data_IF_932554153547
#
_entry.id   IF_932554153547
#
_cell.length_a   1.000
_cell.length_b   1.000
_cell.length_c   1.000
_cell.angle_alpha   90.00
_cell.angle_beta   90.00
_cell.angle_gamma   90.00
#
_symmetry.space_group_name_H-M   'P 1'
#
loop_
_entity.id
_entity.type
_entity.pdbx_description
1 polymer ?
#
# COMPACT_ATOMS: atom_id res chain seq x y z
N UNK A 1 -8.34 -6.20 -42.88
CA UNK A 1 -7.10 -6.40 -41.89
C UNK A 1 -6.69 -5.33 -40.78
N UNK A 2 -7.59 -4.67 -39.95
CA UNK A 2 -7.51 -3.73 -39.36
C UNK A 2 -6.22 -3.92 -38.19
N UNK A 3 -5.32 -3.51 -37.82
CA UNK A 3 -4.20 -3.64 -36.74
C UNK A 3 -4.98 -2.33 -35.65
N UNK A 4 -5.69 -3.57 -34.83
CA UNK A 4 -6.31 -2.82 -33.89
C UNK A 4 -4.93 -2.28 -32.80
N UNK A 5 -4.75 -1.32 -32.48
CA UNK A 5 -3.64 -1.11 -32.01
C UNK A 5 -4.03 -0.59 -30.27
N UNK A 6 -2.99 -1.56 -29.58
CA UNK A 6 -3.40 -1.84 -27.85
C UNK A 6 -2.92 -0.40 -27.99
N UNK A 7 -3.82 0.13 -26.71
CA UNK A 7 -3.59 1.83 -26.01
C UNK A 7 -2.76 1.42 -24.94
N UNK A 8 -1.48 2.53 -25.42
CA UNK A 8 -0.55 2.11 -24.69
C UNK A 8 -0.73 2.67 -23.23
N UNK A 9 -0.60 1.77 -22.32
CA UNK A 9 -1.07 1.59 -21.05
C UNK A 9 0.44 2.67 -20.79
N UNK A 10 0.29 3.63 -20.11
CA UNK A 10 1.11 4.28 -19.66
C UNK A 10 2.00 3.67 -18.83
N UNK A 11 3.12 3.38 -18.84
CA UNK A 11 4.34 2.17 -18.11
C UNK A 11 5.16 2.66 -17.19
N UNK A 12 5.41 3.67 -17.05
CA UNK A 12 6.51 4.18 -16.23
C UNK A 12 6.41 5.30 -15.61
N UNK A 13 6.85 5.72 -13.83
CA UNK A 13 6.68 5.95 -13.05
C UNK A 13 6.31 7.51 -13.34
N UNK A 14 6.96 8.47 -13.71
CA UNK A 14 6.88 9.62 -14.23
C UNK A 14 5.34 9.58 -14.96
N UNK A 15 4.86 8.88 -15.28
CA UNK A 15 3.68 8.78 -15.74
C UNK A 15 2.90 8.48 -14.38
N UNK A 16 2.80 8.16 -13.89
CA UNK A 16 2.31 7.60 -12.32
C UNK A 16 1.84 9.24 -11.73
N UNK A 17 3.63 9.50 -11.25
CA UNK A 17 3.80 10.37 -10.00
C UNK A 17 3.47 11.82 -10.43
N UNK A 18 3.44 12.25 -11.82
CA UNK A 18 3.39 13.35 -12.81
C UNK A 18 4.34 14.81 -12.15
N UNK A 19 5.85 14.10 -11.55
CA UNK A 19 6.66 14.71 -11.19
C UNK A 19 6.69 16.24 -11.96
N UNK A 20 6.70 17.01 -11.59
CA UNK A 20 6.41 18.50 -12.26
C UNK A 20 7.93 18.62 -12.67
N UNK A 21 8.49 18.75 -14.08
CA UNK A 21 9.52 18.64 -14.21
C UNK A 21 9.40 20.79 -13.72
N UNK A 22 10.31 21.13 -13.08
CA UNK A 22 10.36 22.59 -12.73
C UNK A 22 11.01 23.20 -14.08
N UNK A 23 9.78 23.95 -15.20
CA UNK A 23 10.48 24.54 -15.98
C UNK A 23 11.45 25.79 -15.15
N UNK A 24 12.45 26.11 -15.76
CA UNK A 24 13.44 27.33 -15.07
C UNK A 24 12.11 28.38 -15.92
N UNK A 25 11.58 29.03 -15.14
CA UNK A 25 10.97 30.41 -15.68
C UNK A 25 11.30 31.10 -14.67
N UNK A 26 12.49 31.72 -14.95
CA UNK A 26 13.08 33.20 -14.40
C UNK A 26 12.17 34.28 -14.59
N UNK A 27 11.20 34.69 -13.88
CA UNK A 27 10.92 35.90 -13.81
C UNK A 27 10.35 37.04 -12.59
N UNK A 28 10.59 37.50 -11.37
CA UNK A 28 10.70 38.52 -11.55
C UNK A 28 9.88 38.86 -9.82
N UNK A 29 10.25 39.27 -8.79
CA UNK A 29 9.84 40.48 -7.89
C UNK A 29 8.65 41.18 -8.70
N UNK A 30 7.40 41.45 -7.76
CA UNK A 30 7.05 42.79 -7.42
C UNK A 30 6.37 42.94 -5.85
N UNK A 31 6.89 43.64 -5.02
CA UNK A 31 5.97 43.76 -4.20
C UNK A 31 4.76 45.02 -4.18
N UNK A 32 3.64 44.70 -3.87
CA UNK A 32 2.34 46.17 -4.16
C UNK A 32 1.67 45.88 -3.02
N UNK A 33 1.49 46.97 -1.69
CA UNK A 33 0.55 46.86 -0.87
C UNK A 33 -0.99 47.49 -1.78
N UNK A 34 -2.19 46.98 -0.86
CA UNK A 34 -3.56 47.25 -1.58
C UNK A 34 -4.70 46.75 -0.68
N UNK A 35 -5.29 47.48 0.22
CA UNK A 35 -6.17 47.35 1.31
C UNK A 35 -7.89 47.48 0.32
N UNK A 36 -8.59 46.94 0.91
CA UNK A 36 -10.36 47.20 1.03
C UNK A 36 -10.85 46.32 2.08
N UNK A 37 -11.53 46.99 3.01
CA UNK A 37 -12.01 46.26 3.74
C UNK A 37 -13.25 46.18 3.88
N UNK A 38 -14.55 45.74 4.62
CA UNK A 38 -16.21 45.26 4.39
C UNK A 38 -16.32 44.09 3.77
N UNK A 39 -17.33 43.09 4.31
CA UNK A 39 -18.62 43.17 5.10
C UNK A 39 -18.87 41.68 6.05
N UNK A 40 -19.23 41.65 7.05
CA UNK A 40 -19.52 41.18 8.61
C UNK A 40 -21.13 40.43 7.97
N UNK A 41 -21.11 39.47 7.93
CA UNK A 41 -22.89 38.61 8.35
C UNK A 41 -22.27 37.39 8.79
N UNK A 42 -22.11 37.32 10.31
CA UNK A 42 -22.22 36.43 10.90
C UNK A 42 -23.87 36.26 11.29
N UNK A 43 -24.00 34.85 10.84
CA UNK A 43 -25.08 33.98 11.47
C UNK A 43 -24.35 32.68 12.13
N UNK A 44 -24.89 33.33 13.54
CA UNK A 44 -24.71 32.17 15.09
C UNK A 44 -25.12 30.89 14.50
N UNK A 45 -25.04 29.92 13.71
CA UNK A 45 -25.82 28.53 13.87
C UNK A 45 -25.45 27.86 15.32
N UNK A 46 -26.40 27.78 15.89
CA UNK A 46 -26.21 26.72 17.29
C UNK A 46 -26.01 25.65 17.32
N UNK A 47 -24.60 25.53 18.15
CA UNK A 47 -23.95 23.66 17.94
C UNK A 47 -24.84 23.35 18.82
N UNK A 48 -25.85 22.26 18.28
CA UNK A 48 -25.92 21.36 18.83
C UNK A 48 -24.29 20.17 19.68
N UNK A 49 -24.36 20.38 20.65
CA UNK A 49 -23.02 19.23 21.06
C UNK A 49 -23.65 17.81 20.75
N UNK A 50 -23.25 17.39 20.15
CA UNK A 50 -23.47 15.86 19.78
C UNK A 50 -22.65 15.76 20.83
N UNK A 51 -22.99 14.62 21.37
CA UNK A 51 -22.28 13.95 22.61
C UNK A 51 -20.78 13.45 22.11
N UNK A 52 -19.96 13.86 22.00
CA UNK A 52 -18.68 12.84 21.56
C UNK A 52 -18.70 12.01 22.32
N UNK A 53 -19.18 10.78 21.89
CA UNK A 53 -19.07 9.37 22.43
C UNK A 53 -17.56 8.66 21.95
N UNK A 54 -16.67 9.11 22.94
CA UNK A 54 -15.29 8.64 22.72
C UNK A 54 -15.47 6.67 21.96
N UNK A 55 -15.09 7.04 20.79
CA UNK A 55 -15.01 5.91 20.20
C UNK A 55 -13.98 5.09 20.58
N UNK A 56 -14.22 3.82 21.15
CA UNK A 56 -13.56 2.82 21.60
C UNK A 56 -12.35 2.94 21.00
N UNK A 57 -11.12 2.80 21.24
CA UNK A 57 -9.84 2.90 21.02
C UNK A 57 -10.01 1.18 19.80
N UNK A 58 -10.11 0.87 18.74
CA UNK A 58 -10.15 -0.04 18.07
C UNK A 58 -8.64 -0.46 17.95
N UNK A 59 -8.67 -1.60 18.49
CA UNK A 59 -6.82 -2.21 18.58
C UNK A 59 -6.91 -3.14 17.82
N UNK A 60 -5.84 -2.94 17.25
CA UNK A 60 -5.43 -4.20 15.69
C UNK A 60 -5.05 -5.60 16.28
N UNK A 61 -5.79 -5.90 15.87
CA UNK A 61 -5.44 -7.43 16.18
C UNK A 61 -4.65 -8.60 15.21
N UNK A 62 -3.73 -9.43 15.98
CA UNK A 62 -2.99 -10.17 15.20
C UNK A 62 -3.25 -11.23 14.60
N UNK A 63 -2.73 -11.91 13.49
CA UNK A 63 -3.09 -12.89 12.63
C UNK A 63 -3.46 -14.15 13.21
N UNK A 64 -4.15 -14.87 12.54
CA UNK A 64 -4.61 -16.52 12.96
C UNK A 64 -3.98 -17.31 12.60
N UNK A 65 -2.99 -17.97 12.01
CA UNK A 65 -2.15 -18.85 11.63
C UNK A 65 -3.52 -20.26 11.02
N UNK A 66 -2.99 -21.18 10.35
CA UNK A 66 -3.89 -22.18 10.07
C UNK A 66 -2.58 -23.29 11.14
N UNK A 67 -4.06 -23.92 12.00
CA UNK A 67 -3.21 -25.06 13.27
C UNK A 67 -2.77 -26.40 12.45
N UNK A 68 -3.10 -26.95 11.57
CA UNK A 68 -2.56 -27.83 10.37
C UNK A 68 -0.74 -27.47 9.78
N UNK A 69 -0.05 -27.85 10.50
CA UNK A 69 1.47 -27.97 9.55
C UNK A 69 1.32 -27.65 8.77
N UNK A 70 0.96 -29.22 7.44
CA UNK A 70 0.88 -29.35 6.26
C UNK A 70 0.15 -28.07 5.52
N UNK A 71 -1.02 -27.40 5.83
CA UNK A 71 -1.55 -26.61 5.16
C UNK A 71 -0.93 -25.22 5.63
N UNK A 72 0.13 -24.58 6.55
CA UNK A 72 1.04 -23.77 6.30
C UNK A 72 1.96 -23.72 5.69
N UNK A 73 2.52 -25.05 5.26
CA UNK A 73 3.53 -25.79 4.00
C UNK A 73 2.83 -25.31 2.94
N UNK A 74 1.51 -25.70 2.58
CA UNK A 74 1.28 -24.86 1.44
C UNK A 74 0.89 -23.71 0.84
N UNK A 75 0.43 -22.95 2.10
CA UNK A 75 0.35 -21.78 2.12
C UNK A 75 1.64 -20.81 1.73
N UNK A 76 2.85 -21.27 1.97
CA UNK A 76 4.24 -20.64 2.02
C UNK A 76 4.71 -21.09 0.64
N UNK A 77 4.35 -22.64 0.37
CA UNK A 77 4.63 -22.94 -1.22
C UNK A 77 4.14 -22.11 -2.11
N UNK A 78 2.45 -21.79 -1.77
CA UNK A 78 2.00 -21.20 -2.81
C UNK A 78 2.64 -19.45 -3.02
N UNK A 79 3.31 -18.88 -2.31
CA UNK A 79 3.65 -17.57 -2.21
C UNK A 79 5.44 -17.85 -2.85
N UNK A 80 6.13 -19.35 -2.06
CA UNK A 80 7.07 -19.20 -2.76
C UNK A 80 7.37 -19.59 -4.13
N UNK A 81 6.00 -20.41 -4.91
CA UNK A 81 6.11 -20.30 -6.39
C UNK A 81 5.90 -18.91 -7.21
N UNK A 82 5.00 -17.90 -6.35
CA UNK A 82 4.90 -16.59 -7.32
C UNK A 82 5.78 -15.89 -7.01
N UNK A 83 6.96 -15.80 -6.33
CA UNK A 83 7.99 -15.18 -5.77
C UNK A 83 9.02 -15.46 -6.89
N UNK A 84 8.88 -16.73 -7.02
CA UNK A 84 10.08 -17.67 -8.44
C UNK A 84 9.49 -17.08 -9.49
N UNK A 85 8.61 -17.01 -9.85
CA UNK A 85 7.87 -17.32 -11.10
C UNK A 85 8.25 -15.32 -11.43
N UNK A 86 7.87 -14.35 -10.13
CA UNK A 86 8.06 -12.87 -10.61
C UNK A 86 9.93 -12.63 -10.38
N UNK A 87 10.63 -13.73 -9.92
CA UNK A 87 12.37 -13.75 -9.85
C UNK A 87 12.50 -12.97 -8.96
N UNK A 88 11.69 -12.77 -7.72
CA UNK A 88 12.06 -11.99 -6.56
C UNK A 88 12.24 -12.98 -5.44
N UNK A 89 13.51 -12.36 -4.32
CA UNK A 89 13.29 -13.06 -3.59
C UNK A 89 12.60 -12.64 -1.98
N UNK A 90 12.27 -13.87 -1.67
CA UNK A 90 11.27 -13.49 -0.01
C UNK A 90 12.52 -12.42 1.09
N UNK A 91 11.72 -11.63 1.18
CA UNK A 91 12.02 -10.60 1.96
C UNK A 91 11.01 -9.85 3.21
N UNK A 92 10.99 -9.88 4.62
CA UNK A 92 9.61 -9.35 4.84
C UNK A 92 10.25 -8.20 6.10
N UNK A 93 10.88 -7.67 5.11
CA UNK A 93 11.54 -6.40 5.81
C UNK A 93 12.22 -5.44 4.49
N UNK A 94 12.06 -4.13 5.19
CA UNK A 94 12.14 -3.12 4.86
C UNK A 94 14.00 -2.83 4.30
N UNK A 95 14.36 -2.92 3.21
CA UNK A 95 16.04 -2.49 2.65
C UNK A 95 16.13 -1.53 2.41
N UNK A 96 16.98 -0.79 2.48
CA UNK A 96 17.56 0.25 2.33
C UNK A 96 18.58 -0.02 1.43
N UNK A 97 18.94 0.13 -0.17
CA UNK A 97 20.22 -0.17 -1.04
C UNK A 97 20.65 0.89 -0.51
N UNK A 98 20.54 2.42 -0.86
CA UNK A 98 21.81 3.59 -0.58
C UNK A 98 21.36 4.01 0.70
N UNK A 99 21.33 3.27 1.78
CA UNK A 99 21.77 3.72 2.99
C UNK A 99 22.94 2.84 4.30
N UNK A 100 23.67 2.13 3.35
CA UNK A 100 24.95 1.64 3.62
C UNK A 100 25.67 1.99 5.45
N UNK A 101 24.88 3.32 5.65
CA UNK A 101 25.64 4.23 6.76
C UNK A 101 24.11 4.40 7.65
N UNK A 102 23.37 4.35 7.55
CA UNK A 102 22.34 4.39 8.66
C UNK A 102 21.45 2.41 8.81
N UNK A 103 21.67 1.46 8.60
CA UNK A 103 21.93 0.56 9.13
C UNK A 103 21.59 0.44 10.88
N UNK A 104 21.21 1.48 11.09
CA UNK A 104 20.89 1.49 13.21
C UNK A 104 19.47 1.47 13.05
N UNK A 105 19.31 -0.31 13.43
CA UNK A 105 18.13 -0.72 14.36
C UNK A 105 16.76 0.07 13.71
N UNK A 106 16.57 -0.73 12.48
CA UNK A 106 14.93 -1.09 11.76
C UNK A 106 14.49 -2.20 12.49
N UNK A 107 13.33 -1.77 13.86
CA UNK A 107 12.88 -2.50 14.66
C UNK A 107 11.75 -2.95 13.91
N UNK A 108 11.11 -4.32 13.45
CA UNK A 108 10.13 -4.35 12.88
C UNK A 108 8.42 -4.00 13.75
N UNK A 109 8.12 -3.13 13.17
CA UNK A 109 6.39 -2.58 13.28
C UNK A 109 5.71 -3.90 13.63
N UNK A 110 5.62 -5.13 13.37
CA UNK A 110 4.91 -6.32 13.43
C UNK A 110 4.92 -6.18 15.19
N UNK A 111 4.07 -6.40 15.63
CA UNK A 111 3.40 -6.72 17.49
C UNK A 111 4.75 -8.07 17.80
N UNK A 112 5.49 -7.64 18.68
CA UNK A 112 5.85 -8.87 18.93
C UNK A 112 5.79 -9.92 19.08
N UNK A 113 4.80 -10.67 19.09
CA UNK A 113 3.59 -11.29 18.62
C UNK A 113 3.43 -12.22 17.31
N UNK A 114 3.75 -11.48 16.12
CA UNK A 114 3.73 -11.37 14.89
C UNK A 114 4.62 -12.22 14.89
N UNK A 115 5.89 -11.26 15.47
CA UNK A 115 7.34 -11.26 14.79
C UNK A 115 7.84 -12.93 15.12
N UNK A 116 7.27 -13.09 16.71
CA UNK A 116 7.27 -14.60 16.90
C UNK A 116 7.01 -15.70 16.25
N UNK A 117 5.44 -14.95 15.97
CA UNK A 117 4.98 -16.60 15.32
C UNK A 117 5.46 -16.61 13.69
N UNK A 118 6.46 -15.80 13.21
CA UNK A 118 6.64 -16.06 11.74
C UNK A 118 7.85 -16.37 11.98
N UNK A 119 8.82 -16.20 12.89
CA UNK A 119 10.21 -16.98 13.38
C UNK A 119 9.96 -18.55 13.59
N UNK A 120 8.73 -18.61 13.62
CA UNK A 120 8.28 -20.11 13.99
C UNK A 120 7.65 -20.90 12.56
N UNK A 121 7.53 -19.71 11.75
CA UNK A 121 6.77 -20.48 10.49
C UNK A 121 5.44 -20.70 10.36
N UNK A 122 4.65 -19.66 11.87
CA UNK A 122 3.12 -19.30 11.58
C UNK A 122 3.13 -18.40 10.73
N UNK A 123 2.76 -18.43 9.61
CA UNK A 123 2.16 -17.11 8.98
C UNK A 123 0.41 -16.62 8.66
N UNK A 124 0.19 -15.28 8.52
CA UNK A 124 -1.10 -14.97 8.14
C UNK A 124 -1.52 -16.15 7.22
N UNK A 125 -3.17 -16.47 7.24
CA UNK A 125 -3.38 -17.72 6.55
C UNK A 125 -3.77 -17.33 5.28
N UNK A 126 -3.04 -17.10 4.29
CA UNK A 126 -3.12 -16.84 3.09
C UNK A 126 -2.60 -18.05 2.11
N UNK A 127 -3.34 -17.59 0.82
CA UNK A 127 -2.64 -18.40 -0.41
C UNK A 127 -2.80 -17.20 -1.24
N UNK A 128 -1.49 -17.77 -2.32
CA UNK A 128 -1.58 -17.18 -3.65
C UNK A 128 -2.10 -17.74 -4.62
N UNK A 129 -2.85 -17.27 -5.48
CA UNK A 129 -3.33 -18.04 -6.50
C UNK A 129 -3.06 -17.41 -7.43
N UNK A 130 -3.00 -18.15 -8.92
CA UNK A 130 -3.00 -17.24 -10.30
C UNK A 130 -4.37 -17.25 -11.00
N UNK A 131 -4.70 -16.04 -10.83
CA UNK A 131 -5.91 -15.85 -12.36
C UNK A 131 -5.73 -15.49 -13.14
N UNK A 132 -6.14 -16.40 -14.13
CA UNK A 132 -5.89 -15.54 -16.01
C UNK A 132 -6.28 -14.18 -16.33
N UNK A 133 -7.02 -13.21 -15.67
CA UNK A 133 -7.52 -12.12 -15.55
C UNK A 133 -7.06 -11.06 -15.08
N UNK A 134 -6.67 -11.29 -13.73
CA UNK A 134 -5.63 -10.57 -12.57
C UNK A 134 -4.40 -11.23 -12.08
N UNK A 135 -3.84 -12.17 -12.91
CA UNK A 135 -2.53 -12.67 -12.44
C UNK A 135 -2.39 -13.52 -11.35
N UNK A 136 -0.90 -12.89 -10.34
CA UNK A 136 -1.00 -13.61 -9.26
C UNK A 136 -2.24 -12.96 -8.00
N UNK A 137 -3.10 -13.53 -7.49
CA UNK A 137 -4.15 -12.79 -6.54
C UNK A 137 -3.44 -13.64 -5.33
N UNK A 138 -4.06 -12.79 -3.95
CA UNK A 138 -4.25 -13.44 -2.32
C UNK A 138 -5.33 -13.56 -2.26
N UNK A 139 -6.03 -15.00 -1.59
CA UNK A 139 -7.51 -15.01 -0.89
C UNK A 139 -7.04 -15.77 0.25
N UNK A 140 -8.22 -15.51 1.31
CA UNK A 140 -7.86 -15.83 2.32
C UNK A 140 -7.94 -17.06 2.77
N UNK A 141 -7.52 -18.80 3.24
CA UNK A 141 -7.25 -19.38 3.73
C UNK A 141 -7.85 -20.00 4.91
N UNK A 142 -8.34 -19.05 5.35
CA UNK A 142 -8.79 -19.20 7.50
C UNK A 142 -10.01 -18.11 6.88
N UNK A 143 -11.10 -17.61 7.81
CA UNK A 143 -11.33 -16.46 8.57
C UNK A 143 -10.34 -15.65 9.14
N UNK A 144 -10.70 -14.59 8.76
CA UNK A 144 -9.71 -13.56 8.96
C UNK A 144 -10.78 -12.56 9.99
N UNK A 145 -10.58 -11.59 10.86
CA UNK A 145 -10.97 -10.97 11.75
C UNK A 145 -11.38 -9.15 11.22
N UNK A 146 -12.15 -8.42 11.10
CA UNK A 146 -11.72 -7.44 11.24
C UNK A 146 -10.35 -6.70 11.88
N UNK A 147 -10.22 -5.87 11.71
CA UNK A 147 -8.51 -5.17 12.35
C UNK A 147 -7.52 -6.13 12.00
N UNK A 148 -7.54 -7.33 11.88
CA UNK A 148 -6.29 -8.31 11.76
C UNK A 148 -5.62 -7.87 10.97
N UNK A 149 -4.20 -7.24 11.44
CA UNK A 149 -3.38 -7.34 10.42
C UNK A 149 -2.62 -8.16 9.34
N UNK A 150 -2.71 -8.09 7.92
CA UNK A 150 -2.35 -8.65 6.94
C UNK A 150 -1.06 -9.10 7.21
N UNK A 151 -0.28 -7.95 6.60
CA UNK A 151 1.06 -8.03 6.41
C UNK A 151 1.48 -6.60 6.31
N UNK A 152 2.87 -6.51 6.66
CA UNK A 152 3.70 -5.45 6.31
C UNK A 152 3.49 -5.16 4.70
N UNK A 153 3.82 -3.97 3.85
CA UNK A 153 3.92 -4.33 2.52
C UNK A 153 5.73 -3.95 2.66
N UNK A 154 6.38 -4.23 1.96
CA UNK A 154 8.09 -4.58 2.47
C UNK A 154 8.94 -4.75 0.89
N UNK A 155 10.06 -4.10 0.50
CA UNK A 155 10.56 -4.04 -0.28
C UNK A 155 12.10 -3.29 -0.60
N UNK A 156 12.45 -2.96 -1.50
CA UNK A 156 13.54 -2.51 -1.30
C UNK A 156 13.20 -0.90 -1.22
N UNK A 157 13.34 -0.11 -0.18
CA UNK A 157 13.30 1.18 -0.14
C UNK A 157 14.23 2.46 -0.99
N UNK A 158 13.69 3.20 -1.76
CA UNK A 158 14.69 3.99 -3.25
C UNK A 158 13.53 5.42 -2.94
N UNK A 159 14.44 6.29 -3.62
CA UNK A 159 13.84 7.57 -3.81
C UNK A 159 12.48 7.53 -5.03
N UNK A 160 11.89 8.21 -5.05
CA UNK A 160 10.63 7.91 -6.07
C UNK A 160 11.25 8.86 -7.27
N UNK A 161 12.01 9.37 -7.30
CA UNK A 161 12.91 9.92 -8.68
C UNK A 161 14.05 9.08 -9.22
N UNK A 162 14.42 8.16 -8.24
CA UNK A 162 15.39 7.20 -8.82
C UNK A 162 14.53 6.24 -9.47
N UNK A 163 13.20 6.14 -9.52
CA UNK A 163 12.71 4.79 -9.99
C UNK A 163 11.70 6.02 -11.29
N UNK A 164 11.71 6.70 -11.58
CA UNK A 164 10.61 7.50 -12.35
C UNK A 164 10.63 6.47 -13.93
N UNK A 165 11.43 5.93 -14.20
CA UNK A 165 11.29 4.97 -15.58
C UNK A 165 11.45 3.69 -15.31
N UNK A 166 10.81 2.98 -13.74
CA UNK A 166 10.71 1.79 -13.88
C UNK A 166 9.86 1.57 -14.06
N UNK A 167 9.26 -0.12 -14.79
CA UNK A 167 8.10 -0.36 -15.10
C UNK A 167 7.20 -1.26 -13.88
N UNK A 168 7.92 -1.31 -13.21
CA UNK A 168 7.51 -1.88 -11.69
C UNK A 168 5.53 -1.67 -11.77
N UNK A 169 4.99 -2.67 -11.51
CA UNK A 169 3.31 -2.27 -11.31
C UNK A 169 2.69 -2.40 -9.68
N UNK A 170 3.85 -3.48 -9.13
CA UNK A 170 3.70 -3.24 -6.97
C UNK A 170 4.47 -1.84 -6.40
N UNK A 171 4.84 -0.86 -7.06
CA UNK A 171 5.38 -0.04 -6.17
C UNK A 171 4.46 0.72 -5.06
N UNK A 172 4.95 0.89 -3.64
CA UNK A 172 3.71 1.72 -2.88
C UNK A 172 4.66 2.56 -2.36
N UNK A 173 4.23 3.80 -2.37
CA UNK A 173 4.45 4.85 -1.78
C UNK A 173 4.53 4.97 0.38
N UNK A 174 5.88 4.66 0.51
CA UNK A 174 6.70 5.19 1.82
C UNK A 174 6.50 6.64 2.38
N UNK A 175 7.07 7.47 1.76
CA UNK A 175 6.63 8.71 1.96
C UNK A 175 6.69 9.70 1.25
N UNK A 176 5.16 10.50 1.31
CA UNK A 176 4.82 11.71 0.40
C UNK A 176 5.88 13.15 1.33
N UNK A 177 6.52 13.51 1.01
CA UNK A 177 7.24 14.29 0.91
C UNK A 177 7.32 15.70 0.73
N UNK A 178 7.05 17.35 1.07
CA UNK A 178 7.11 18.50 0.40
C UNK A 178 7.80 18.58 -0.61
N UNK A 179 8.86 18.25 -0.92
CA UNK A 179 9.86 18.60 -1.71
C UNK A 179 9.85 16.98 -2.25
N UNK A 180 9.43 16.58 -3.52
CA UNK A 180 9.36 15.41 -4.55
C UNK A 180 10.74 14.64 -4.53
N UNK A 181 11.98 15.39 -4.42
CA UNK A 181 13.58 14.69 -4.12
C UNK A 181 13.63 13.63 -3.21
N UNK A 182 12.72 13.72 -2.25
CA UNK A 182 12.43 13.52 -1.34
C UNK A 182 11.93 12.53 -0.75
N UNK A 183 10.71 11.87 -1.25
CA UNK A 183 9.73 11.09 -1.62
C UNK A 183 10.50 9.68 -1.57
N UNK A 184 9.50 8.98 -0.98
CA UNK A 184 10.37 7.84 -0.89
C UNK A 184 9.28 6.47 -1.22
N UNK A 185 9.65 5.53 -2.08
CA UNK A 185 8.66 4.38 -2.30
C UNK A 185 9.20 2.78 -2.18
N UNK A 186 8.52 1.73 -2.05
CA UNK A 186 9.06 0.66 -1.52
C UNK A 186 8.77 -0.24 -3.40
N UNK A 187 9.67 -0.27 -3.16
CA UNK A 187 10.03 -1.33 -4.76
C UNK A 187 9.97 -2.88 -4.41
N UNK A 188 8.91 -3.63 -4.77
CA UNK A 188 9.43 -4.94 -3.92
C UNK A 188 9.60 -5.80 -5.27
N UNK A 189 10.34 -5.32 -6.05
CA UNK A 189 10.97 -6.06 -7.79
C UNK A 189 11.76 -7.49 -7.78
N UNK A 190 12.94 -6.76 -6.58
CA UNK A 190 13.94 -7.80 -6.29
C UNK A 190 13.93 -8.22 -4.90
N UNK A 191 13.03 -7.93 -4.13
CA UNK A 191 13.50 -7.96 -2.39
C UNK A 191 11.29 -8.36 -2.35
N UNK A 192 10.72 -9.02 -1.83
CA UNK A 192 9.32 -8.59 -1.23
C UNK A 192 8.81 -9.98 -0.67
N UNK A 193 7.42 -9.70 -0.02
CA UNK A 193 6.85 -10.70 0.33
C UNK A 193 5.64 -10.67 -0.17
N UNK A 194 3.60 -11.58 0.67
CA UNK A 194 2.70 -12.17 -0.37
C UNK A 194 2.65 -10.22 -0.47
N UNK A 195 2.22 -9.38 0.09
CA UNK A 195 1.64 -8.02 0.18
C UNK A 195 1.62 -7.47 -0.98
N UNK A 196 2.63 -7.57 -1.96
CA UNK A 196 2.89 -7.44 -3.66
C UNK A 196 1.52 -7.85 -4.42
N UNK A 197 1.58 -8.95 -4.04
CA UNK A 197 0.42 -9.86 -4.86
C UNK A 197 -1.26 -9.61 -4.64
N UNK A 198 -1.26 -8.72 -3.21
CA UNK A 198 -2.84 -8.49 -2.88
C UNK A 198 -3.05 -7.41 -4.35
N UNK A 199 -4.72 -7.43 -4.73
CA UNK A 199 -5.40 -6.69 -5.71
C UNK A 199 -5.46 -6.02 -5.52
N UNK A 200 -5.86 -4.66 -6.23
CA UNK A 200 -6.11 -3.29 -6.41
C UNK A 200 -8.27 -3.45 -6.35
N UNK A 201 -8.98 -2.46 -6.11
CA UNK A 201 -10.42 -2.12 -6.59
C UNK A 201 -10.05 -1.52 -7.65
N UNK A 202 -11.37 -1.63 -8.05
CA UNK A 202 -11.44 -0.45 -9.76
C UNK A 202 -11.95 0.70 -9.28
N UNK A 203 -11.56 1.74 -9.00
CA UNK A 203 -11.58 2.56 -8.40
C UNK A 203 -13.18 3.88 -9.76
N UNK A 204 -13.39 3.44 -10.63
CA UNK A 204 -13.86 3.69 -11.42
C UNK A 204 -15.61 3.17 -11.58
N UNK A 205 -15.49 2.19 -10.80
CA UNK A 205 -16.87 1.63 -10.97
C UNK A 205 -17.53 1.43 -9.88
N UNK A 206 -19.24 1.19 -9.50
CA UNK A 206 -19.27 1.36 -8.19
C UNK A 206 -18.93 0.22 -7.18
N UNK A 207 -19.24 -0.81 -8.56
CA UNK A 207 -18.60 -2.67 -7.81
C UNK A 207 -17.21 -2.60 -6.82
N UNK A 208 -16.22 -2.01 -7.93
CA UNK A 208 -15.11 -1.69 -7.26
C UNK A 208 -14.92 -1.68 -5.90
N UNK A 209 -15.51 -0.90 -5.40
CA UNK A 209 -15.36 -0.35 -4.03
C UNK A 209 -16.08 -1.63 -3.07
N UNK A 210 -17.11 -2.32 -3.38
CA UNK A 210 -17.79 -3.44 -2.64
C UNK A 210 -17.15 -4.14 -2.77
N UNK A 211 -15.60 -4.60 -3.48
CA UNK A 211 -15.30 -5.67 -3.02
C UNK A 211 -13.70 -5.92 -2.32
N UNK A 212 -13.47 -4.28 -1.83
CA UNK A 212 -12.75 -4.02 -0.76
C UNK A 212 -13.03 -4.53 0.85
N UNK A 213 -11.89 -4.55 1.07
CA UNK A 213 -11.76 -6.32 2.25
C UNK A 213 -10.47 -5.92 2.91
N UNK A 214 -9.94 -4.87 2.30
CA UNK A 214 -8.38 -4.65 3.42
C UNK A 214 -8.26 -2.85 3.30
N UNK A 215 -7.60 -2.74 3.79
CA UNK A 215 -6.89 -1.56 4.08
C UNK A 215 -5.97 -0.89 4.07
N UNK A 216 -5.32 0.10 3.41
CA UNK A 216 -3.46 -0.11 3.60
C UNK A 216 -3.43 1.48 4.31
N UNK A 217 -2.61 1.30 5.30
CA UNK A 217 -2.42 2.47 6.03
C UNK A 217 -0.87 2.61 6.27
N UNK A 218 -0.39 3.76 6.98
CA UNK A 218 0.55 4.61 7.01
C UNK A 218 0.87 4.83 8.61
N UNK A 219 2.23 4.25 9.51
CA UNK A 219 2.29 4.17 10.64
C UNK A 219 3.73 4.58 10.93
N UNK A 220 3.51 5.61 12.20
CA UNK A 220 5.21 5.76 12.29
C UNK A 220 5.53 4.95 13.49
N UNK A 221 6.84 4.67 13.49
CA UNK A 221 7.15 3.70 14.48
C UNK A 221 8.66 3.86 14.41
N UNK A 222 9.04 3.81 16.03
CA UNK A 222 10.48 4.48 16.30
C UNK A 222 10.88 5.21 15.66
N UNK A 223 10.10 6.37 14.87
CA UNK A 223 10.38 7.69 13.73
C UNK A 223 10.28 7.34 12.62
N UNK A 224 10.07 5.64 11.89
CA UNK A 224 10.36 5.17 10.60
C UNK A 224 8.76 5.24 10.22
N UNK A 225 8.59 5.04 8.89
CA UNK A 225 7.42 5.02 8.20
C UNK A 225 8.01 3.96 8.00
N UNK A 226 5.78 2.76 7.72
CA UNK A 226 5.35 1.94 7.72
C UNK A 226 4.27 1.50 6.89
N UNK A 227 4.27 0.85 6.45
CA UNK A 227 2.90 0.48 5.23
C UNK A 227 2.21 -1.07 6.00
N UNK A 228 0.92 -0.78 6.58
CA UNK A 228 0.42 -2.46 6.72
C UNK A 228 -1.19 -2.08 5.88
N UNK A 229 -1.36 -3.24 6.01
CA UNK A 229 -2.18 -4.09 4.81
C UNK A 229 -2.89 -4.66 6.32
N UNK A 230 -4.50 -4.12 6.35
CA UNK A 230 -5.23 -4.22 7.67
C UNK A 230 -6.80 -5.01 7.15
N UNK A 231 -7.40 -6.10 7.67
CA UNK A 231 -8.92 -6.39 7.43
C UNK A 231 -9.32 -5.10 7.98
N UNK A 232 -10.85 -4.65 7.18
CA UNK A 232 -11.51 -3.52 7.17
C UNK A 232 -12.82 -4.41 7.44
N UNK A 233 -13.55 -5.23 7.05
CA UNK A 233 -14.53 -6.27 7.98
C UNK A 233 -13.89 -7.63 7.80
N UNK A 234 -14.45 -8.58 8.66
CA UNK A 234 -14.44 -10.12 8.76
C UNK A 234 -14.39 -10.41 7.31
N UNK A 235 -13.38 -11.34 6.85
CA UNK A 235 -13.45 -12.15 5.58
C UNK A 235 -13.32 -13.28 6.21
N UNK A 236 -13.90 -13.98 5.25
CA UNK A 236 -14.43 -15.74 5.10
C UNK A 236 -12.73 -16.45 4.68
N UNK A 237 -13.24 -17.71 4.70
CA UNK A 237 -12.56 -18.31 3.96
C UNK A 237 -12.78 -18.50 2.62
N UNK A 238 -11.60 -18.89 1.65
CA UNK A 238 -12.00 -18.41 0.00
C UNK A 238 -12.10 -16.90 -0.42
N UNK A 239 -12.47 -16.24 0.52
CA UNK A 239 -12.00 -14.70 -0.29
C UNK A 239 -11.26 -13.84 -0.79
N UNK A 240 -10.95 -13.24 -1.91
CA UNK A 240 -9.77 -12.57 -2.14
C UNK A 240 -9.34 -11.35 -1.69
N UNK A 241 -8.46 -11.04 -1.55
CA UNK A 241 -8.31 -10.14 -0.62
C UNK A 241 -8.07 -8.51 -1.75
N UNK A 242 -8.77 -7.66 -1.45
CA UNK A 242 -8.44 -6.36 -2.30
C UNK A 242 -8.42 -5.22 -1.49
N UNK A 243 -7.49 -4.57 -1.98
CA UNK A 243 -7.46 -2.79 -0.92
C UNK A 243 -7.25 -1.67 -2.42
N UNK A 244 -7.30 -0.48 -1.91
CA UNK A 244 -7.24 0.54 -2.41
C UNK A 244 -6.27 1.00 -2.93
N UNK A 245 -5.94 0.93 -4.11
CA UNK A 245 -4.11 1.10 -4.21
C UNK A 245 -4.12 2.59 -4.55
N UNK A 246 -5.30 3.49 -4.77
CA UNK A 246 -5.24 4.83 -4.52
C UNK A 246 -5.91 5.46 -3.26
N UNK A 247 -5.85 4.63 -1.96
CA UNK A 247 -6.39 5.05 -1.01
C UNK A 247 -5.43 6.34 -0.15
N UNK A 248 -4.54 7.26 -1.18
CA UNK A 248 -4.22 8.40 -0.36
C UNK A 248 -3.61 9.48 -1.74
N UNK A 249 -3.08 9.09 -2.68
CA UNK A 249 -2.39 9.42 -3.66
C UNK A 249 -3.57 8.58 -5.07
N UNK A 250 -3.68 9.54 -6.32
CA UNK A 250 -4.65 8.90 -7.32
C UNK A 250 -3.92 8.53 -8.75
N UNK A 251 -3.25 7.96 -8.46
CA UNK A 251 -1.54 7.91 -9.26
C UNK A 251 -1.50 6.44 -9.96
N UNK A 252 -2.50 5.83 -9.42
CA UNK A 252 -2.54 4.22 -10.02
C UNK A 252 -4.02 4.17 -10.94
N UNK A 253 -3.46 3.80 -12.34
CA UNK A 253 -4.73 3.91 -13.27
C UNK A 253 -5.47 2.23 -12.95
N UNK A 254 -6.61 2.19 -12.08
CA UNK A 254 -7.31 1.25 -12.06
C UNK A 254 -8.27 1.00 -12.96
N UNK A 255 -8.72 1.78 -14.15
CA UNK A 255 -9.83 1.67 -14.68
C UNK A 255 -10.04 0.03 -15.33
N UNK A 256 -8.68 -0.47 -15.57
CA UNK A 256 -8.69 -1.72 -16.24
C UNK A 256 -8.72 -3.36 -15.27
N UNK A 257 -9.18 -2.66 -14.16
CA UNK A 257 -9.45 -3.56 -12.97
C UNK A 257 -10.57 -4.30 -12.99
N UNK A 258 -10.81 -5.47 -12.99
CA UNK A 258 -11.81 -6.19 -12.98
C UNK A 258 -12.90 -7.05 -11.78
#
# INVERSE_FOLDING_TARGET
>A
MEFTYFPLVQTKIVDFFRIQRSTESTQKLNYGKGHYVSQDSQKRRKRSSSLVVSKKKRKLLPFNPTEDPLRRMEQMASLATALTATRTEFSNELTYILVWLLSLQIEQFLSMEECSMMGRGEWPPLMVVFDPKEGFTVEADRFIKDLTIITEYVGDVDYLKNRENDEGDSMMTLISANEPSRSLVICPDKRGNIARFINGINNHMPDGKKKQNVKCVRFEVNGECRVLLIASRDIPKGERLYYDYNGYENEYPTQHFV
#
